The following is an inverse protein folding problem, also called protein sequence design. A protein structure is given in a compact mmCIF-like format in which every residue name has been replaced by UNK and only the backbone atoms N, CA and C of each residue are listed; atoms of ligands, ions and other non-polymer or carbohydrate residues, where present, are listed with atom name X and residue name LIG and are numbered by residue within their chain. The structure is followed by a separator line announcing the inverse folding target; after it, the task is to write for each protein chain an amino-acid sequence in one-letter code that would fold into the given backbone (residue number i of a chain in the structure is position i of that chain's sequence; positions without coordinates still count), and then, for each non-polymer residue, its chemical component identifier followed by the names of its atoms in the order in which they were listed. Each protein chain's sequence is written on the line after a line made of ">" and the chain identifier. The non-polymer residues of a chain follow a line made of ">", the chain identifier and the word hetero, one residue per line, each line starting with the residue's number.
data_IF_031720306386
#
_entry.id   IF_031720306386
#
_cell.length_a   1.000
_cell.length_b   1.000
_cell.length_c   1.000
_cell.angle_alpha   90.00
_cell.angle_beta   90.00
_cell.angle_gamma   90.00
#
_symmetry.space_group_name_H-M   'P 1'
#
loop_
_entity.id
_entity.type
_entity.pdbx_description
1 polymer ?
#
# COMPACT_ATOMS: atom_id res chain seq x y z
N UNK A 1 -3.33 -14.23 -10.32
CA UNK A 1 -4.41 -12.68 -10.72
C UNK A 1 -4.60 -11.58 -9.82
N UNK A 2 -4.68 -11.97 -8.07
CA UNK A 2 -4.81 -11.55 -7.12
C UNK A 2 -3.45 -10.46 -6.76
N UNK A 3 -2.68 -11.01 -6.94
CA UNK A 3 -1.61 -10.60 -6.29
C UNK A 3 -1.07 -9.58 -6.98
N UNK A 4 -1.32 -9.48 -8.01
CA UNK A 4 -0.65 -7.61 -9.20
C UNK A 4 -1.64 -7.14 -8.86
N UNK A 5 -3.09 -7.61 -8.91
CA UNK A 5 -4.31 -5.96 -8.43
C UNK A 5 -3.70 -5.24 -7.12
N UNK A 6 -3.05 -6.26 -6.21
CA UNK A 6 -3.33 -5.89 -4.68
C UNK A 6 -1.86 -4.86 -4.71
N UNK A 7 -0.85 -5.48 -5.60
CA UNK A 7 0.41 -4.58 -5.56
C UNK A 7 -0.49 -2.85 -6.17
N UNK A 8 -1.22 -3.34 -7.38
CA UNK A 8 -1.41 -2.04 -8.19
C UNK A 8 -1.85 -1.08 -7.11
N UNK A 9 -3.04 -1.49 -6.15
CA UNK A 9 -3.87 -0.88 -5.38
C UNK A 9 -3.28 0.18 -4.05
N UNK A 10 -1.97 -1.01 -3.90
CA UNK A 10 -1.08 -0.27 -3.04
C UNK A 10 -0.31 0.34 -3.14
N UNK A 11 0.23 0.58 -4.55
CA UNK A 11 1.12 1.69 -5.21
C UNK A 11 0.67 2.46 -5.56
N UNK A 12 -0.49 2.51 -6.21
CA UNK A 12 -1.62 4.14 -6.61
C UNK A 12 -2.25 4.82 -5.20
N UNK A 13 -2.37 3.90 -4.38
CA UNK A 13 -2.31 5.04 -2.82
C UNK A 13 -1.45 5.32 -2.46
N UNK A 14 -0.48 4.92 -2.58
CA UNK A 14 1.31 5.14 -1.78
C UNK A 14 1.39 6.89 -2.98
N UNK A 15 1.11 6.32 -4.07
CA UNK A 15 1.47 7.72 -5.09
C UNK A 15 0.63 8.66 -4.94
N UNK A 16 -0.62 8.40 -4.63
CA UNK A 16 -1.71 9.29 -4.48
C UNK A 16 -1.38 10.07 -2.35
N UNK A 17 -1.04 9.58 -1.86
CA UNK A 17 -0.12 9.82 -0.81
C UNK A 17 0.79 10.69 -0.65
N UNK A 18 1.53 10.84 -1.51
CA UNK A 18 3.42 11.11 -1.50
C UNK A 18 3.72 10.35 -1.08
N UNK A 19 3.73 9.15 -1.10
CA UNK A 19 4.66 8.39 -0.07
C UNK A 19 4.63 8.45 1.32
N UNK A 20 3.27 9.21 1.97
CA UNK A 20 3.28 8.70 3.25
C UNK A 20 2.65 7.77 3.26
N UNK A 21 2.92 6.98 4.11
CA UNK A 21 2.98 5.40 4.56
C UNK A 21 1.13 5.64 5.54
N UNK A 22 1.14 6.46 6.51
CA UNK A 22 0.33 6.47 7.39
C UNK A 22 -1.08 7.18 6.62
N UNK A 23 -1.09 7.76 5.51
CA UNK A 23 -1.67 8.68 4.88
C UNK A 23 -2.10 7.26 3.90
N UNK A 24 -1.73 6.57 3.60
CA UNK A 24 -1.70 5.46 2.16
C UNK A 24 -2.67 4.24 3.02
N UNK A 25 -2.30 3.88 4.10
CA UNK A 25 -3.02 3.10 4.83
C UNK A 25 -4.72 3.20 5.32
N UNK A 26 -4.81 4.64 5.64
CA UNK A 26 -5.88 5.24 5.98
C UNK A 26 -6.72 5.15 5.04
N UNK A 27 -6.39 5.60 3.99
CA UNK A 27 -7.09 5.40 2.31
C UNK A 27 -7.79 4.10 1.91
N UNK A 28 -7.02 3.56 2.39
CA UNK A 28 -7.02 1.71 2.04
C UNK A 28 -7.98 1.11 3.02
N UNK A 29 -8.42 1.81 4.22
CA UNK A 29 -8.51 1.01 5.38
C UNK A 29 -8.16 0.25 6.04
N UNK A 30 -6.75 0.27 6.01
CA UNK A 30 -6.01 -0.80 6.63
C UNK A 30 -5.20 -0.27 7.68
N UNK A 31 -4.89 -0.85 8.72
CA UNK A 31 -3.94 -0.27 9.28
C UNK A 31 -2.40 -0.07 9.19
N UNK A 32 -1.62 1.19 9.63
CA UNK A 32 -0.24 1.12 8.93
C UNK A 32 0.43 -0.32 9.07
N UNK A 33 0.38 -1.29 9.63
CA UNK A 33 1.81 -2.16 9.69
C UNK A 33 1.35 -3.23 8.68
N UNK A 34 -0.08 -3.46 8.57
CA UNK A 34 -0.73 -3.87 7.15
C UNK A 34 -0.36 -3.44 6.29
N UNK A 35 -0.31 -2.26 5.92
CA UNK A 35 0.52 -1.56 4.68
C UNK A 35 2.00 -2.21 4.58
N UNK A 36 2.70 -1.72 5.63
CA UNK A 36 4.00 -1.88 5.34
C UNK A 36 4.56 -3.35 5.33
N UNK A 37 3.96 -4.69 5.75
CA UNK A 37 3.91 -5.67 5.28
C UNK A 37 3.61 -5.97 3.80
N UNK A 38 2.45 -5.55 3.55
CA UNK A 38 1.96 -5.24 1.76
C UNK A 38 3.11 -4.62 1.27
N UNK A 39 3.68 -3.56 1.54
CA UNK A 39 5.02 -2.84 0.87
C UNK A 39 6.30 -4.04 0.62
N UNK A 40 6.58 -4.50 1.64
CA UNK A 40 7.75 -5.49 1.55
C UNK A 40 7.42 -6.72 0.83
N UNK A 41 6.11 -7.23 1.10
CA UNK A 41 5.52 -8.39 -0.06
C UNK A 41 6.02 -7.97 -1.53
N UNK A 42 5.44 -6.80 -2.05
CA UNK A 42 5.64 -6.82 -2.91
C UNK A 42 6.76 -5.95 -3.93
N UNK A 43 7.57 -5.70 -2.48
CA UNK A 43 8.90 -5.02 -2.90
C UNK A 43 8.47 -3.82 -3.41
N UNK A 44 7.60 -2.92 -3.32
CA UNK A 44 7.25 -1.23 -2.70
C UNK A 44 7.61 -0.85 -1.70
N UNK A 45 9.05 -0.85 -1.41
CA UNK A 45 9.92 -0.26 0.11
C UNK A 45 11.07 0.30 -0.62
#
# INVERSE_FOLDING_TARGET
>A
RVARFEKRVVGDALARAGGNQSEAARQLGVSRVTLIDKLNKYGLR
#
